data_IF_795107613338
#
_entry.id   IF_795107613338
#
_cell.length_a   1.000
_cell.length_b   1.000
_cell.length_c   1.000
_cell.angle_alpha   90.00
_cell.angle_beta   90.00
_cell.angle_gamma   90.00
#
_symmetry.space_group_name_H-M   'P 1'
#
loop_
_entity.id
_entity.type
_entity.pdbx_description
1 polymer ?
#
# COMPACT_ATOMS: atom_id res chain seq x y z
N UNK A 1 4.02 9.84 16.04
CA UNK A 1 4.51 10.52 14.78
C UNK A 1 4.15 9.56 13.71
N UNK A 2 4.64 8.28 13.84
CA UNK A 2 3.57 6.80 12.96
C UNK A 2 2.61 7.18 13.23
N UNK A 3 1.89 7.38 13.84
CA UNK A 3 0.06 7.23 14.62
C UNK A 3 -0.23 8.50 13.36
N UNK A 4 0.24 9.55 13.81
CA UNK A 4 0.17 10.92 12.97
C UNK A 4 -0.07 10.51 11.63
N UNK A 5 0.94 9.92 11.40
CA UNK A 5 0.93 9.86 9.65
C UNK A 5 -0.12 8.75 9.36
N UNK A 6 -0.26 7.74 9.94
CA UNK A 6 -1.61 6.55 9.51
C UNK A 6 -2.76 7.78 9.59
N UNK A 7 -3.07 8.83 10.53
CA UNK A 7 -4.29 9.27 11.18
C UNK A 7 -4.91 10.37 9.62
N UNK A 8 -3.19 10.99 9.47
CA UNK A 8 -3.31 11.69 8.47
C UNK A 8 -3.91 10.91 6.95
N UNK A 9 -3.20 10.13 6.55
CA UNK A 9 -3.44 9.13 5.00
C UNK A 9 -4.27 8.76 5.46
N UNK A 10 -5.10 8.34 6.47
CA UNK A 10 -6.44 7.44 6.46
C UNK A 10 -7.92 8.88 6.21
N UNK A 11 -7.27 9.94 7.09
CA UNK A 11 -8.62 11.14 7.06
C UNK A 11 -8.47 11.88 5.23
N UNK A 12 -7.58 11.71 4.67
CA UNK A 12 -7.31 12.65 3.34
C UNK A 12 -7.87 10.88 2.06
N UNK A 13 -7.78 9.73 2.60
CA UNK A 13 -8.66 8.93 1.87
C UNK A 13 -10.21 9.18 1.97
N UNK A 14 -10.47 9.04 3.17
CA UNK A 14 -11.37 9.49 2.96
C UNK A 14 -12.35 10.68 2.72
N UNK A 15 -11.66 12.09 2.53
CA UNK A 15 -11.80 12.98 2.46
C UNK A 15 -12.13 13.11 0.58
N UNK A 16 -11.16 11.92 -0.27
CA UNK A 16 -11.26 11.62 -1.32
C UNK A 16 -11.97 10.60 -1.66
N UNK A 17 -12.74 10.21 -1.13
CA UNK A 17 -13.98 9.31 -1.11
C UNK A 17 -15.03 9.55 -2.08
N UNK A 18 -14.95 8.97 -3.61
CA UNK A 18 -15.97 9.84 -4.64
C UNK A 18 -17.38 9.30 -3.99
N UNK A 19 -18.40 9.94 -4.71
CA UNK A 19 -19.82 9.46 -4.48
C UNK A 19 -19.73 8.72 -5.52
N UNK A 20 -20.30 7.36 -4.98
CA UNK A 20 -20.33 6.13 -5.81
C UNK A 20 -21.72 5.93 -6.40
N UNK A 21 -22.35 5.34 -7.14
CA UNK A 21 -24.04 4.92 -7.51
C UNK A 21 -23.60 3.39 -7.21
N UNK A 22 -24.65 2.72 -6.46
CA UNK A 22 -24.70 1.33 -6.37
C UNK A 22 -24.27 0.27 -7.19
N UNK A 23 -24.65 0.48 -8.66
CA UNK A 23 -24.06 0.12 -9.71
C UNK A 23 -22.52 0.45 -9.57
N UNK A 24 -22.00 1.44 -9.60
CA UNK A 24 -20.61 1.43 -9.66
C UNK A 24 -19.69 0.96 -8.72
N UNK A 25 -20.22 1.02 -7.32
CA UNK A 25 -20.01 0.20 -6.17
C UNK A 25 -19.96 -1.04 -6.10
N UNK A 26 -21.00 -2.04 -7.01
CA UNK A 26 -20.99 -3.35 -7.08
C UNK A 26 -19.97 -4.17 -8.07
N UNK A 27 -19.79 -2.77 -9.26
CA UNK A 27 -18.96 -3.21 -10.42
C UNK A 27 -17.32 -3.22 -9.99
N UNK A 28 -17.10 -2.10 -8.96
CA UNK A 28 -15.99 -2.27 -8.38
C UNK A 28 -15.41 -3.44 -7.66
N UNK A 29 -16.45 -4.21 -6.81
CA UNK A 29 -16.05 -4.91 -6.12
C UNK A 29 -15.83 -6.45 -7.17
N UNK A 30 -16.79 -6.46 -7.99
CA UNK A 30 -16.78 -7.18 -8.67
C UNK A 30 -15.50 -7.69 -9.84
N UNK A 31 -14.68 -6.39 -10.07
CA UNK A 31 -13.37 -6.30 -10.92
C UNK A 31 -12.83 -7.01 -9.96
N UNK A 32 -12.14 -6.42 -8.11
CA UNK A 32 -11.32 -6.54 -7.47
C UNK A 32 -11.34 -7.84 -6.86
N UNK A 33 -12.40 -8.56 -6.56
CA UNK A 33 -12.78 -9.59 -5.98
C UNK A 33 -12.20 -10.31 -4.90
N UNK A 34 -12.05 -9.45 -3.90
CA UNK A 34 -11.53 -9.91 -2.50
C UNK A 34 -12.23 -11.59 -2.14
N UNK A 35 -11.09 -12.31 -1.44
CA UNK A 35 -11.15 -13.09 -0.77
C UNK A 35 -11.68 -12.98 0.32
N UNK A 36 -11.97 -11.86 1.07
CA UNK A 36 -12.43 -12.09 2.40
C UNK A 36 -13.77 -10.51 2.57
N UNK A 37 -14.73 -11.09 3.13
CA UNK A 37 -16.09 -10.71 3.19
C UNK A 37 -16.42 -9.41 3.36
N UNK A 38 -15.13 -8.82 4.47
CA UNK A 38 -15.77 -7.69 5.42
C UNK A 38 -14.50 -6.93 4.45
N UNK A 39 -14.18 -6.65 3.16
CA UNK A 39 -13.16 -6.04 2.41
C UNK A 39 -14.03 -4.63 2.02
N UNK A 40 -13.55 -3.55 2.23
CA UNK A 40 -13.63 -2.02 2.03
C UNK A 40 -12.97 -1.49 0.65
N UNK A 41 -13.36 -0.74 0.02
CA UNK A 41 -13.15 -0.42 -1.02
C UNK A 41 -13.47 1.34 -1.19
N UNK A 42 -13.14 2.19 -0.72
CA UNK A 42 -13.23 3.36 -1.24
C UNK A 42 -13.77 4.50 -3.01
N UNK A 43 -12.82 3.67 -3.60
CA UNK A 43 -12.50 3.87 -4.80
C UNK A 43 -12.36 4.90 -5.33
N UNK A 44 -11.09 5.60 -4.18
CA UNK A 44 -9.90 6.24 -4.73
C UNK A 44 -9.07 5.57 -5.83
N UNK A 45 -8.75 6.98 -6.54
CA UNK A 45 -7.83 6.29 -7.90
C UNK A 45 -6.67 6.56 -7.32
N UNK A 46 -5.79 4.93 -7.85
CA UNK A 46 -4.58 5.27 -7.46
C UNK A 46 -3.09 6.48 -7.47
N UNK A 47 -3.67 7.22 -8.79
CA UNK A 47 -2.79 8.48 -9.22
C UNK A 47 -3.11 9.20 -7.37
N UNK A 48 -4.26 9.39 -7.32
CA UNK A 48 -4.36 10.27 -6.04
C UNK A 48 -4.01 9.48 -4.93
N UNK A 49 -4.15 8.31 -4.72
CA UNK A 49 -3.56 7.84 -3.40
C UNK A 49 -1.83 8.52 -3.38
N UNK A 50 -1.33 7.77 -4.68
CA UNK A 50 0.04 8.43 -4.65
C UNK A 50 0.78 9.84 -4.63
N UNK A 51 -0.72 10.93 -4.98
CA UNK A 51 -0.65 12.40 -4.54
C UNK A 51 -0.56 12.79 -2.34
N UNK A 52 -1.75 12.19 -2.13
CA UNK A 52 -1.86 11.63 -0.97
C UNK A 52 -0.45 11.35 -0.43
N UNK A 53 0.13 9.99 -0.73
CA UNK A 53 1.67 9.50 0.08
C UNK A 53 2.32 10.42 -0.17
N UNK A 54 2.83 11.35 -1.28
CA UNK A 54 3.49 12.34 -1.67
C UNK A 54 3.68 13.40 -0.68
N UNK A 55 2.25 13.68 0.08
CA UNK A 55 2.41 15.31 0.47
C UNK A 55 2.48 15.17 1.53
N UNK A 56 1.83 13.83 2.06
CA UNK A 56 2.39 13.48 3.75
C UNK A 56 3.53 12.93 3.74
N UNK A 57 4.32 12.47 3.40
CA UNK A 57 5.30 12.39 2.95
C UNK A 57 6.50 13.10 2.80
N UNK A 58 6.14 14.54 2.72
CA UNK A 58 6.53 15.87 2.80
C UNK A 58 6.50 16.55 3.53
N UNK A 59 5.33 16.42 4.18
CA UNK A 59 4.90 16.67 5.97
C UNK A 59 5.21 16.76 6.76
N UNK A 60 5.76 15.22 7.25
CA UNK A 60 6.52 14.51 8.04
C UNK A 60 8.01 14.11 7.88
N UNK A 61 8.86 14.32 8.67
CA UNK A 61 10.19 13.92 9.18
C UNK A 61 9.68 12.16 9.25
N UNK A 62 10.10 11.31 8.78
CA UNK A 62 10.17 10.08 8.74
C UNK A 62 11.57 9.19 8.53
N UNK A 63 11.55 8.11 9.16
CA UNK A 63 12.65 7.09 9.39
C UNK A 63 12.24 5.87 8.03
N UNK A 64 13.09 5.38 7.59
CA UNK A 64 12.68 4.27 7.54
C UNK A 64 12.16 2.98 8.51
N UNK A 65 12.26 3.12 9.14
CA UNK A 65 11.71 2.16 10.38
C UNK A 65 10.38 2.67 10.84
N UNK A 66 10.26 4.15 10.82
CA UNK A 66 8.35 4.35 10.66
C UNK A 66 7.65 4.11 9.42
N UNK A 67 8.64 4.17 8.13
CA UNK A 67 7.81 4.06 7.50
C UNK A 67 7.10 1.85 6.98
N UNK A 68 7.93 1.29 7.40
CA UNK A 68 7.87 -0.07 8.21
C UNK A 68 6.94 -0.04 8.97
N UNK A 69 6.75 0.40 9.83
CA UNK A 69 5.68 0.16 11.18
C UNK A 69 4.13 1.10 10.55
N UNK A 70 4.56 1.78 9.48
CA UNK A 70 2.83 2.57 9.01
C UNK A 70 3.10 1.21 8.14
N UNK A 71 4.07 0.99 7.50
CA UNK A 71 3.22 -0.22 6.32
C UNK A 71 2.69 -1.24 6.99
N UNK A 72 3.07 -2.00 7.90
CA UNK A 72 2.86 -3.04 8.97
C UNK A 72 1.57 -2.66 8.75
N UNK A 73 0.93 -1.29 10.07
CA UNK A 73 -0.19 -1.08 10.19
C UNK A 73 -1.49 -0.57 8.98
N UNK A 74 -1.25 0.06 8.11
CA UNK A 74 -1.90 -0.08 7.35
C UNK A 74 -2.60 -1.13 6.44
N UNK A 75 -1.32 -2.37 6.29
CA UNK A 75 -1.78 -3.69 5.37
C UNK A 75 -2.35 -4.19 6.30
N UNK A 76 -2.75 -4.32 7.41
CA UNK A 76 -3.28 -5.13 8.50
C UNK A 76 -5.05 -4.72 7.88
N UNK A 77 -5.51 -3.61 7.68
CA UNK A 77 -6.92 -2.94 7.56
C UNK A 77 -6.80 -3.92 6.73
N UNK A 78 -8.42 -3.92 6.42
CA UNK A 78 -9.50 -4.44 5.20
C UNK A 78 -9.72 -3.42 3.90
N UNK A 79 -9.17 -2.21 4.23
CA UNK A 79 -9.36 -1.19 3.54
C UNK A 79 -8.45 -1.13 2.21
N UNK A 80 -8.72 -1.09 0.86
CA UNK A 80 -7.75 -1.66 -0.33
C UNK A 80 -7.21 -0.46 -0.53
N UNK A 81 -7.47 0.73 -0.20
CA UNK A 81 -6.57 2.16 -0.75
C UNK A 81 -6.02 2.58 0.54
N UNK A 82 -6.04 2.29 2.10
CA UNK A 82 -4.94 1.92 3.04
C UNK A 82 -3.69 1.23 2.72
N UNK A 83 -3.85 -0.21 2.21
CA UNK A 83 -3.11 -1.36 1.78
C UNK A 83 -2.02 -0.13 0.29
N UNK A 84 -3.18 0.47 -0.27
CA UNK A 84 -2.08 0.90 -1.49
C UNK A 84 -1.29 1.97 -1.01
N UNK A 85 -1.40 2.74 -0.22
CA UNK A 85 -0.97 3.85 0.84
C UNK A 85 0.05 3.34 1.51
N UNK A 86 -0.03 2.23 2.16
CA UNK A 86 1.22 1.36 2.93
C UNK A 86 2.53 1.45 1.81
N UNK A 87 2.32 0.67 0.93
CA UNK A 87 3.27 0.14 0.23
C UNK A 87 4.48 1.21 -1.16
N UNK A 88 2.88 2.36 -1.62
CA UNK A 88 3.56 4.20 -2.11
C UNK A 88 4.13 4.81 -1.17
N UNK A 89 3.91 4.57 -0.25
CA UNK A 89 4.69 5.62 1.41
C UNK A 89 5.64 4.82 1.67
N UNK A 90 6.00 3.57 1.90
CA UNK A 90 7.56 2.34 2.11
C UNK A 90 8.09 2.71 0.74
N UNK A 91 7.83 2.34 -0.46
CA UNK A 91 8.53 3.12 -1.51
C UNK A 91 9.04 3.87 -1.84
N UNK A 92 8.91 5.26 -1.01
CA UNK A 92 9.42 6.77 -0.89
C UNK A 92 10.77 6.28 -0.44
N UNK A 93 11.24 5.04 0.77
CA UNK A 93 12.51 4.69 1.01
C UNK A 93 12.72 3.35 0.18
N UNK A 94 13.00 3.43 -1.27
CA UNK A 94 13.57 2.51 -1.80
C UNK A 94 15.04 2.66 -1.89
N UNK A 95 15.59 3.33 -1.77
CA UNK A 95 17.35 3.65 -1.29
C UNK A 95 17.41 2.51 -0.04
N UNK A 96 16.96 2.77 0.81
CA UNK A 96 17.33 1.50 2.28
C UNK A 96 16.67 0.46 2.25
N UNK A 97 15.76 -0.37 0.89
CA UNK A 97 15.37 -1.38 0.97
C UNK A 97 16.85 -2.66 0.77
N UNK A 98 16.27 -3.45 1.37
CA UNK A 98 17.23 -4.65 1.97
C UNK A 98 16.42 -6.03 1.82
N UNK A 99 17.54 -6.98 2.39
CA UNK A 99 16.58 -8.95 2.74
C UNK A 99 15.28 -8.81 3.64
N UNK A 100 15.32 -7.86 4.80
CA UNK A 100 14.77 -7.57 5.73
C UNK A 100 13.14 -6.69 4.67
N UNK A 101 12.98 -6.29 3.83
CA UNK A 101 12.20 -5.93 2.74
C UNK A 101 11.71 -6.61 2.33
N UNK A 102 12.13 -7.79 1.92
CA UNK A 102 11.67 -8.89 1.14
C UNK A 102 10.97 -9.77 1.92
N UNK A 103 11.38 -10.19 3.09
CA UNK A 103 10.50 -10.78 4.47
C UNK A 103 9.54 -10.15 4.76
N UNK A 104 8.98 -8.70 5.01
CA UNK A 104 8.18 -8.18 4.93
C UNK A 104 7.35 -8.36 4.21
N UNK A 105 7.37 -8.18 2.44
CA UNK A 105 6.33 -8.66 1.92
C UNK A 105 5.96 -10.07 1.29
N UNK A 106 7.21 -10.55 1.90
CA UNK A 106 6.65 -12.47 1.08
C UNK A 106 6.11 -13.06 2.44
N UNK A 107 6.56 -12.87 3.85
CA UNK A 107 5.60 -13.07 5.18
C UNK A 107 4.71 -12.35 5.54
N UNK A 108 4.85 -11.00 5.78
CA UNK A 108 4.16 -10.17 6.72
C UNK A 108 2.60 -9.86 5.87
N UNK A 109 3.07 -9.19 4.93
CA UNK A 109 1.90 -8.71 4.00
C UNK A 109 1.46 -9.74 3.06
N UNK A 110 1.60 -10.87 2.62
CA UNK A 110 1.57 -11.99 2.23
C UNK A 110 0.05 -12.42 2.66
N UNK A 111 0.44 -12.18 3.98
CA UNK A 111 -0.98 -13.01 5.06
C UNK A 111 -2.23 -11.71 4.80
N UNK A 112 -1.86 -10.48 4.51
CA UNK A 112 -3.21 -9.55 4.38
C UNK A 112 -3.10 -9.19 2.88
N UNK A 113 -2.96 -9.97 1.97
CA UNK A 113 -2.79 -9.54 0.26
C UNK A 113 -4.29 -10.15 -0.25
N UNK A 114 -5.56 -9.74 -0.32
CA UNK A 114 -6.77 -10.13 -0.46
C UNK A 114 -7.11 -9.61 -2.26
N UNK A 115 -6.33 -9.67 -2.49
CA UNK A 115 -6.65 -9.33 -4.03
C UNK A 115 -5.53 -9.43 -4.66
N UNK A 116 -5.64 -8.93 -6.42
CA UNK A 116 -4.85 -9.30 -7.50
C UNK A 116 -4.33 -8.35 -7.37
N UNK A 117 -4.96 -7.17 -7.39
CA UNK A 117 -4.56 -5.61 -7.83
C UNK A 117 -3.19 -5.51 -6.99
N UNK A 118 -3.68 -5.76 -5.39
CA UNK A 118 -2.15 -5.86 -4.91
C UNK A 118 -1.06 -6.36 -5.03
N UNK A 119 -1.31 -7.65 -5.08
CA UNK A 119 -0.04 -8.33 -5.52
C UNK A 119 1.03 -8.35 -6.72
N UNK A 120 0.02 -7.75 -7.71
CA UNK A 120 0.08 -7.14 -9.10
C UNK A 120 1.16 -6.09 -9.07
N UNK A 121 0.71 -5.19 -8.08
CA UNK A 121 1.27 -3.42 -7.69
C UNK A 121 2.39 -3.64 -6.70
N UNK A 122 2.29 -4.52 -5.42
CA UNK A 122 3.62 -4.80 -4.84
C UNK A 122 4.51 -5.43 -6.12
N UNK A 123 4.38 -6.49 -6.91
CA UNK A 123 5.55 -7.37 -7.18
C UNK A 123 6.43 -6.08 -8.60
N UNK A 124 5.06 -5.71 -9.24
CA UNK A 124 5.70 -4.41 -10.23
C UNK A 124 6.12 -3.60 -9.80
N UNK A 125 5.53 -2.46 -8.97
CA UNK A 125 5.68 -1.20 -8.80
C UNK A 125 6.88 -1.12 -7.46
N UNK A 126 7.17 -2.29 -6.42
CA UNK A 126 7.82 -2.00 -5.42
C UNK A 126 8.86 -3.25 -4.95
N UNK A 127 8.66 -4.11 -5.11
CA UNK A 127 9.64 -5.82 -4.77
C UNK A 127 10.26 -5.36 -6.49
N UNK A 128 9.41 -5.70 -7.35
CA UNK A 128 10.27 -6.17 -8.67
C UNK A 128 11.42 -5.57 -9.14
N UNK A 129 11.56 -3.66 -9.11
CA UNK A 129 12.13 -2.25 -8.99
C UNK A 129 13.33 -2.72 -8.39
N UNK A 130 13.60 -3.66 -7.27
CA UNK A 130 14.08 -3.51 -6.06
C UNK A 130 15.03 -5.05 -6.38
N UNK A 131 14.44 -6.02 -6.50
CA UNK A 131 14.97 -7.24 -7.43
C UNK A 131 15.59 -7.19 -8.13
N UNK A 132 15.15 -6.47 -9.31
CA UNK A 132 15.96 -6.44 -10.39
C UNK A 132 17.16 -5.31 -10.92
N UNK A 133 17.36 -5.11 -9.38
CA UNK A 133 18.98 -4.17 -9.75
C UNK A 133 20.10 -5.21 -9.15
N UNK A 134 20.60 -4.89 -10.30
CA UNK A 134 22.30 -5.67 -10.17
C UNK A 134 22.39 -6.16 -8.56
N UNK A 135 23.20 -7.23 -7.86
CA UNK A 135 23.14 -7.43 -6.98
C UNK A 135 22.54 -7.92 -5.76
N UNK A 136 21.29 -7.98 -6.37
CA UNK A 136 20.45 -8.35 -5.96
C UNK A 136 19.52 -9.69 -6.04
N UNK A 137 19.97 -10.29 -7.13
CA UNK A 137 19.83 -11.65 -7.65
C UNK A 137 19.29 -12.62 -7.21
N UNK A 138 20.31 -12.81 -6.35
CA UNK A 138 20.27 -14.18 -4.98
C UNK A 138 18.82 -13.89 -4.21
N UNK A 139 18.30 -12.74 -4.06
CA UNK A 139 17.19 -12.28 -3.41
C UNK A 139 15.67 -12.33 -4.07
N UNK A 140 15.80 -12.91 -5.33
CA UNK A 140 14.74 -13.25 -6.62
C UNK A 140 14.63 -15.00 -6.44
N UNK A 141 15.45 -15.37 -5.65
CA UNK A 141 15.17 -17.11 -5.40
C UNK A 141 13.91 -17.55 -4.20
#
# INVERSE_FOLDING_TARGET
MTEDVIIEIKNLLVEKTPRLTPEQKSMMYKIINPDISNYVKYGVKVAEIENIVKNVYNKFICTYQDAIEIFKTLTKSNVEEEKFAAFFFLNRFKKNFNEGTIHLFGEEYAKHCHTWSHCDSTCVRVIGPFLGKQGNEELAK
#
